data_IF_562363145372
#
_entry.id   IF_562363145372
#
_cell.length_a   1.000
_cell.length_b   1.000
_cell.length_c   1.000
_cell.angle_alpha   90.00
_cell.angle_beta   90.00
_cell.angle_gamma   90.00
#
_symmetry.space_group_name_H-M   'P 1'
#
loop_
_entity.id
_entity.type
_entity.pdbx_description
1 polymer ?
#
# COMPACT_ATOMS: atom_id res chain seq x y z
N UNK A 1 3.53 22.74 -50.07
CA UNK A 1 2.80 23.18 -48.90
C UNK A 1 2.05 21.87 -48.37
N UNK A 2 1.18 21.14 -49.47
CA UNK A 2 0.46 19.83 -49.37
C UNK A 2 1.91 18.43 -48.58
N UNK A 3 2.45 18.49 -49.11
CA UNK A 3 3.58 17.47 -48.90
C UNK A 3 4.37 17.59 -46.89
N UNK A 4 4.56 18.73 -46.89
CA UNK A 4 4.98 19.04 -45.54
C UNK A 4 3.73 18.76 -44.61
N UNK A 5 2.51 18.87 -45.18
CA UNK A 5 1.74 18.74 -44.19
C UNK A 5 1.42 17.28 -43.99
N UNK A 6 1.80 16.39 -44.57
CA UNK A 6 1.49 15.19 -44.85
C UNK A 6 2.41 14.29 -44.05
N UNK A 7 3.78 14.84 -44.06
CA UNK A 7 4.57 14.50 -43.34
C UNK A 7 4.52 14.74 -42.36
N UNK A 8 4.13 16.31 -41.49
CA UNK A 8 4.05 16.49 -39.94
C UNK A 8 2.53 15.74 -39.82
N UNK A 9 1.30 15.38 -40.00
CA UNK A 9 0.70 14.66 -39.94
C UNK A 9 1.49 13.04 -39.79
N UNK A 10 1.97 12.66 -40.19
CA UNK A 10 2.71 11.05 -40.16
C UNK A 10 3.55 11.23 -38.57
N UNK A 11 4.27 12.33 -38.81
CA UNK A 11 5.01 12.33 -37.67
C UNK A 11 3.74 12.67 -36.05
N UNK A 12 2.43 13.23 -36.28
CA UNK A 12 1.81 13.33 -35.51
C UNK A 12 0.94 12.05 -34.55
N UNK A 13 0.68 11.63 -35.94
CA UNK A 13 0.18 9.90 -35.62
C UNK A 13 1.29 9.09 -35.11
N UNK A 14 2.22 8.82 -35.54
CA UNK A 14 3.29 8.08 -34.77
C UNK A 14 3.75 8.27 -33.91
N UNK A 15 3.81 9.33 -33.20
CA UNK A 15 4.12 10.00 -31.69
C UNK A 15 3.18 9.95 -30.67
N UNK A 16 1.73 9.89 -31.65
CA UNK A 16 0.73 9.75 -30.84
C UNK A 16 0.97 7.93 -30.90
N UNK A 17 0.73 7.34 -31.17
CA UNK A 17 0.57 5.76 -31.46
C UNK A 17 2.06 5.03 -30.21
N UNK A 18 3.14 5.90 -30.72
CA UNK A 18 4.18 5.34 -29.59
C UNK A 18 3.68 6.11 -28.39
N UNK A 19 3.13 6.97 -27.87
CA UNK A 19 2.87 7.52 -26.74
C UNK A 19 1.99 6.71 -25.93
N UNK A 20 0.82 5.96 -26.92
CA UNK A 20 -0.10 5.33 -26.15
C UNK A 20 0.13 4.06 -26.24
N UNK A 21 1.53 3.51 -26.94
CA UNK A 21 2.09 2.10 -26.47
C UNK A 21 2.48 2.32 -25.51
N UNK A 22 3.34 3.16 -25.21
CA UNK A 22 3.96 3.22 -23.80
C UNK A 22 3.33 4.16 -22.52
N UNK A 23 2.17 4.65 -22.35
CA UNK A 23 1.94 5.22 -21.80
C UNK A 23 0.62 3.99 -20.48
N UNK A 24 1.52 4.17 -19.61
CA UNK A 24 0.62 2.92 -18.61
C UNK A 24 -0.76 4.14 -18.15
N UNK A 25 -1.71 3.74 -18.44
CA UNK A 25 -3.22 4.22 -18.41
C UNK A 25 -3.27 3.85 -16.35
N UNK A 26 -4.00 4.70 -15.68
CA UNK A 26 -3.98 4.37 -14.18
C UNK A 26 -5.18 2.83 -14.27
N UNK A 27 -4.47 2.10 -13.21
CA UNK A 27 -5.06 0.60 -13.13
C UNK A 27 -5.79 0.63 -12.07
N UNK A 28 -7.59 0.28 -12.69
CA UNK A 28 -8.32 0.49 -10.85
C UNK A 28 -7.60 -0.63 -10.08
N UNK A 29 -7.72 -0.51 -8.69
CA UNK A 29 -7.83 -1.36 -8.01
C UNK A 29 -9.03 -2.02 -7.04
N UNK A 30 -9.83 -2.52 -6.95
CA UNK A 30 -10.69 -2.44 -6.18
C UNK A 30 -10.12 -4.83 -5.42
N UNK A 31 -9.83 -4.30 -4.18
CA UNK A 31 -10.09 -5.70 -3.33
C UNK A 31 -10.40 -5.59 -1.90
N UNK A 32 -11.04 -6.71 -1.21
CA UNK A 32 -11.28 -7.27 -0.39
C UNK A 32 -10.42 -8.66 -0.15
N UNK A 33 -9.75 -8.28 0.69
CA UNK A 33 -8.61 -9.84 1.74
C UNK A 33 -9.06 -9.47 3.54
N UNK A 34 -8.90 -10.96 3.49
CA UNK A 34 -8.46 -11.15 4.93
C UNK A 34 -7.20 -10.33 5.50
N UNK A 35 -7.49 -10.62 6.71
CA UNK A 35 -6.01 -9.33 7.24
C UNK A 35 -5.81 -10.03 8.99
N UNK A 36 -4.88 -10.24 9.27
CA UNK A 36 -4.49 -10.82 10.41
C UNK A 36 -3.59 -9.53 11.07
N UNK A 37 -3.92 -8.58 12.54
CA UNK A 37 -3.29 -8.02 13.19
C UNK A 37 -2.52 -8.17 14.40
N UNK A 38 -1.28 -7.89 14.38
CA UNK A 38 -0.18 -8.05 15.58
C UNK A 38 -0.48 -6.98 16.57
N UNK A 39 -0.26 -6.82 17.27
CA UNK A 39 -0.83 -5.51 18.76
C UNK A 39 0.63 -5.72 19.57
N UNK A 40 1.21 -6.87 19.74
CA UNK A 40 1.86 -7.15 20.34
C UNK A 40 3.34 -7.96 19.94
N UNK A 41 4.55 -8.14 20.75
CA UNK A 41 5.53 -9.41 19.64
C UNK A 41 4.80 -11.12 20.00
N UNK A 42 3.81 -11.01 21.08
CA UNK A 42 3.57 -12.96 21.02
C UNK A 42 2.41 -12.84 20.61
N UNK A 43 1.88 -12.42 19.88
CA UNK A 43 0.13 -12.28 19.71
C UNK A 43 -0.46 -12.14 18.22
N UNK A 44 -1.09 -12.68 17.85
CA UNK A 44 -2.00 -11.94 16.52
C UNK A 44 -3.00 -11.86 17.64
N UNK A 45 -3.30 -10.30 17.47
CA UNK A 45 -4.73 -10.18 18.26
C UNK A 45 -5.75 -10.36 17.77
N UNK A 46 -6.41 -10.30 16.32
CA UNK A 46 -7.17 -10.30 15.49
C UNK A 46 -7.64 -10.22 14.20
N UNK A 47 -8.37 -11.29 13.74
CA UNK A 47 -8.77 -11.12 12.19
C UNK A 47 -9.81 -9.91 11.99
N UNK A 48 -9.60 -9.35 10.50
CA UNK A 48 -10.25 -8.11 10.23
C UNK A 48 -10.44 -8.48 9.01
N UNK A 49 -11.40 -7.21 8.29
CA UNK A 49 -10.90 -7.37 6.59
C UNK A 49 -10.61 -6.21 6.09
N UNK A 50 -9.69 -6.47 4.95
CA UNK A 50 -8.95 -5.20 4.53
C UNK A 50 -9.49 -4.61 2.97
N UNK A 51 -10.18 -3.77 3.02
CA UNK A 51 -10.72 -3.16 1.94
C UNK A 51 -10.02 -1.44 1.04
N UNK A 52 -9.45 -2.26 -0.14
CA UNK A 52 -8.74 -1.49 -0.79
C UNK A 52 -9.13 -0.56 -2.09
N UNK A 53 -9.36 0.47 -2.28
CA UNK A 53 -10.48 1.43 -3.29
C UNK A 53 -9.50 2.23 -3.96
N UNK A 54 -9.10 2.54 -5.34
CA UNK A 54 -9.07 3.33 -6.17
C UNK A 54 -8.51 3.28 -7.37
N UNK A 55 -6.85 3.89 -7.77
CA UNK A 55 -6.18 4.05 -8.86
C UNK A 55 -4.50 3.66 -8.84
N UNK A 56 -4.42 2.79 -8.92
CA UNK A 56 -2.40 2.75 -9.30
C UNK A 56 -1.78 3.21 -10.79
N UNK A 57 -1.38 4.46 -10.27
CA UNK A 57 -0.56 4.92 -11.31
C UNK A 57 0.88 4.53 -11.60
N UNK A 58 0.64 4.30 -12.74
CA UNK A 58 2.55 3.86 -13.00
C UNK A 58 3.48 4.60 -14.16
N UNK A 59 3.34 6.49 -14.22
CA UNK A 59 3.97 6.83 -14.99
C UNK A 59 5.37 6.61 -15.38
N UNK A 60 5.49 6.99 -16.35
CA UNK A 60 6.86 7.12 -17.23
C UNK A 60 7.81 8.06 -16.63
N UNK A 61 8.70 7.53 -16.03
CA UNK A 61 9.70 8.64 -15.64
C UNK A 61 9.30 8.75 -14.19
N UNK A 62 8.48 8.66 -13.46
CA UNK A 62 8.25 8.93 -12.19
C UNK A 62 7.87 7.94 -10.83
N UNK A 63 7.92 8.20 -9.79
CA UNK A 63 7.45 6.84 -9.17
C UNK A 63 6.17 6.27 -9.31
N UNK A 64 5.55 5.29 -9.09
CA UNK A 64 4.43 4.35 -9.04
C UNK A 64 3.85 5.06 -7.87
N UNK A 65 2.51 5.36 -7.94
CA UNK A 65 1.63 5.48 -6.42
C UNK A 65 0.20 5.36 -6.70
N UNK A 66 0.01 4.75 -6.06
CA UNK A 66 -1.81 4.29 -4.88
C UNK A 66 -2.23 5.51 -4.79
N UNK A 67 -3.26 6.46 -5.13
CA UNK A 67 -4.68 6.91 -4.94
C UNK A 67 -5.78 6.31 -4.61
N UNK A 68 -6.22 6.36 -3.45
CA UNK A 68 -7.96 5.49 -2.93
C UNK A 68 -7.73 5.70 -1.61
N UNK A 69 -8.21 4.95 -0.69
CA UNK A 69 -8.66 4.17 0.37
C UNK A 69 -8.42 2.52 0.77
N UNK A 70 -7.70 3.21 1.73
CA UNK A 70 -7.53 1.28 2.34
C UNK A 70 -7.75 1.53 3.84
N UNK A 71 -8.99 0.45 3.83
CA UNK A 71 -9.99 0.68 5.01
C UNK A 71 -10.10 -0.95 6.04
N UNK A 72 -9.49 -0.77 6.56
CA UNK A 72 -9.29 -2.50 7.62
C UNK A 72 -10.23 -1.65 9.15
N UNK A 73 -11.36 -2.80 8.80
CA UNK A 73 -12.46 -3.31 9.44
C UNK A 73 -12.30 -2.99 10.84
N UNK A 74 -11.53 -3.53 11.58
CA UNK A 74 -11.22 -3.38 13.05
C UNK A 74 -10.34 -2.13 13.57
N UNK A 75 -9.68 -1.58 12.54
CA UNK A 75 -9.36 -0.11 12.72
C UNK A 75 -10.28 1.62 12.27
N UNK A 76 -10.67 1.40 12.97
CA UNK A 76 -12.14 2.89 13.10
C UNK A 76 -11.25 3.95 12.08
N UNK A 77 -10.07 4.44 12.48
CA UNK A 77 -9.35 5.49 12.27
C UNK A 77 -9.80 5.29 10.22
N UNK A 78 -9.23 3.96 10.07
CA UNK A 78 -8.95 3.79 8.66
C UNK A 78 -10.19 4.07 7.81
N UNK A 79 -11.40 4.00 8.32
CA UNK A 79 -12.94 4.72 7.63
C UNK A 79 -13.43 6.25 7.83
N UNK A 80 -12.18 6.86 9.15
CA UNK A 80 -12.76 8.26 8.83
C UNK A 80 -11.78 9.22 8.68
N UNK A 81 -10.27 9.03 8.17
CA UNK A 81 -9.32 9.50 7.79
C UNK A 81 -9.00 9.67 6.33
N UNK A 82 -8.47 10.77 6.27
CA UNK A 82 -7.95 10.86 4.67
C UNK A 82 -6.60 9.46 4.36
N UNK A 83 -6.63 9.25 3.42
CA UNK A 83 -5.28 8.26 3.16
C UNK A 83 -4.40 9.35 1.78
N UNK A 84 -3.27 9.47 2.12
CA UNK A 84 -2.02 10.10 1.57
C UNK A 84 -1.84 9.47 0.45
N UNK A 85 -1.68 9.59 -1.32
CA UNK A 85 -1.11 8.80 -1.79
C UNK A 85 0.17 8.34 -1.87
N UNK A 86 0.23 6.65 -1.93
CA UNK A 86 0.95 5.65 -1.46
C UNK A 86 2.26 6.00 -2.48
N UNK A 87 3.17 6.50 -2.28
CA UNK A 87 4.25 6.46 -3.70
C UNK A 87 5.31 4.84 -2.94
N UNK A 88 5.25 4.55 -4.34
CA UNK A 88 5.77 2.98 -4.19
C UNK A 88 7.46 3.67 -4.56
N UNK A 89 8.35 2.51 -3.63
CA UNK A 89 9.26 2.66 -4.07
C UNK A 89 10.01 0.79 -4.34
N UNK A 90 10.70 0.51 -5.83
CA UNK A 90 10.85 -0.82 -6.01
C UNK A 90 12.27 -1.02 -5.28
N UNK A 91 12.23 -2.79 -4.53
CA UNK A 91 13.10 -2.85 -3.83
C UNK A 91 13.29 -4.66 -4.27
N UNK A 92 13.38 -5.14 -5.63
CA UNK A 92 13.57 -6.18 -6.07
C UNK A 92 12.05 -6.38 -6.98
N UNK A 93 11.60 -7.50 -6.11
CA UNK A 93 10.38 -7.91 -6.96
C UNK A 93 8.80 -7.20 -5.84
N UNK A 94 9.60 -6.53 -5.17
CA UNK A 94 8.37 -6.15 -3.90
C UNK A 94 8.23 -4.77 -3.92
N UNK A 95 7.41 -3.70 -3.12
CA UNK A 95 7.49 -2.57 -2.99
C UNK A 95 7.24 -2.03 -1.32
N UNK A 96 8.24 -0.76 -1.25
CA UNK A 96 7.57 0.05 0.19
C UNK A 96 6.81 1.20 0.38
N UNK A 97 6.58 1.48 0.39
CA UNK A 97 5.15 2.47 0.62
C UNK A 97 4.91 3.01 2.30
N UNK A 98 5.06 4.63 2.26
CA UNK A 98 5.45 5.34 3.61
C UNK A 98 3.71 5.46 3.37
N UNK A 99 2.86 5.03 4.10
CA UNK A 99 1.24 5.33 4.74
C UNK A 99 1.09 6.81 5.40
N UNK A 100 0.43 7.32 5.41
CA UNK A 100 -0.41 8.45 6.14
C UNK A 100 -1.69 8.76 6.41
N UNK A 101 -1.95 8.25 7.41
CA UNK A 101 -4.07 8.59 7.33
C UNK A 101 -3.66 9.87 8.18
N UNK A 102 -4.47 10.63 7.83
CA UNK A 102 -5.01 12.31 8.57
C UNK A 102 -6.56 12.41 8.69
N UNK A 103 -6.69 12.79 10.30
CA UNK A 103 -7.87 13.09 10.26
C UNK A 103 -7.91 14.49 10.05
N UNK A 104 -9.70 14.67 9.77
CA UNK A 104 -9.84 16.24 9.87
C UNK A 104 -9.65 17.10 10.40
N UNK A 105 -9.58 16.52 12.04
CA UNK A 105 -9.51 18.03 13.12
C UNK A 105 -8.00 18.11 13.84
N UNK A 106 -8.00 18.91 14.05
CA UNK A 106 -6.72 19.48 14.97
C UNK A 106 -6.45 18.84 16.07
N UNK A 107 -7.56 17.53 16.27
CA UNK A 107 -7.22 17.18 17.75
C UNK A 107 -7.17 15.53 17.52
N UNK A 108 -6.98 15.07 16.25
CA UNK A 108 -6.76 13.46 15.51
C UNK A 108 -5.30 13.67 14.91
N UNK A 109 -4.64 12.67 15.71
CA UNK A 109 -2.95 12.77 14.70
C UNK A 109 -3.52 11.75 14.03
N UNK A 110 -2.12 12.02 12.61
CA UNK A 110 -2.07 11.13 12.03
C UNK A 110 -1.15 10.10 12.54
N UNK A 111 -1.93 9.03 11.54
CA UNK A 111 -1.55 7.66 11.45
C UNK A 111 -0.60 7.73 10.82
N UNK A 112 0.84 7.15 10.97
CA UNK A 112 1.98 6.57 9.63
C UNK A 112 2.29 5.21 10.27
N UNK A 113 2.56 4.91 8.83
CA UNK A 113 3.32 3.53 9.13
C UNK A 113 4.23 2.98 7.56
N UNK A 114 4.75 1.95 7.12
CA UNK A 114 5.19 1.60 6.04
C UNK A 114 4.49 0.26 5.40
N UNK A 115 4.33 -0.04 4.50
CA UNK A 115 3.72 -0.74 3.97
C UNK A 115 5.08 -1.43 3.18
N UNK A 116 5.06 -2.78 2.97
CA UNK A 116 5.91 -4.08 2.21
C UNK A 116 4.86 -4.36 1.20
N UNK A 117 4.70 -4.73 -0.01
CA UNK A 117 3.77 -4.91 -0.73
C UNK A 117 4.00 -5.69 -1.95
N UNK A 118 3.30 -6.35 -2.72
CA UNK A 118 3.71 -6.76 -3.80
C UNK A 118 2.96 -5.62 -4.68
N UNK A 119 3.42 -5.70 -6.17
CA UNK A 119 2.70 -4.77 -7.42
C UNK A 119 1.29 -3.88 -7.26
N UNK A 120 0.55 -5.12 -6.85
CA UNK A 120 -0.70 -4.90 -6.69
C UNK A 120 -1.50 -4.76 -5.82
N UNK A 121 -0.57 -5.09 -4.61
CA UNK A 121 -1.47 -4.97 -3.21
C UNK A 121 -2.30 -5.94 -2.62
N UNK A 122 -1.97 -7.48 -3.10
CA UNK A 122 -2.62 -8.60 -3.39
C UNK A 122 -1.85 -9.02 -1.86
N UNK A 123 -0.47 -9.14 -1.49
CA UNK A 123 0.37 -9.56 -0.87
C UNK A 123 0.71 -8.40 0.35
N UNK A 124 0.75 -7.89 1.55
CA UNK A 124 1.42 -7.21 2.28
C UNK A 124 1.37 -7.17 3.76
N UNK A 125 2.13 -6.62 3.94
CA UNK A 125 2.60 -6.12 5.70
C UNK A 125 2.81 -4.54 6.00
N UNK A 126 1.81 -4.01 6.69
CA UNK A 126 1.77 -2.78 6.78
C UNK A 126 1.82 -2.83 8.32
N UNK A 127 2.84 -2.06 8.92
CA UNK A 127 3.66 -1.49 10.26
C UNK A 127 2.56 0.14 10.08
N UNK A 128 2.10 0.22 11.47
CA UNK A 128 1.57 1.47 11.95
C UNK A 128 1.86 2.11 13.32
N UNK A 129 2.09 3.35 12.94
CA UNK A 129 2.64 3.78 14.72
C UNK A 129 1.65 4.77 15.19
N UNK A 130 1.49 4.95 16.58
CA UNK A 130 0.39 5.68 17.27
C UNK A 130 -1.19 5.26 16.84
N UNK A 131 -1.56 4.20 16.74
CA UNK A 131 -2.66 3.80 16.16
C UNK A 131 -3.70 3.58 17.41
N UNK A 132 -4.76 4.29 17.33
CA UNK A 132 -6.05 4.07 18.37
C UNK A 132 -6.50 3.07 18.20
N UNK A 133 -6.30 1.74 18.69
CA UNK A 133 -6.79 0.81 18.82
C UNK A 133 -7.39 0.24 20.29
N UNK A 134 -8.78 -0.88 20.38
CA UNK A 134 -9.38 -0.98 21.22
C UNK A 134 -9.29 -0.16 22.96
N UNK A 135 -9.93 1.23 22.16
CA UNK A 135 -9.78 2.18 23.40
C UNK A 135 -8.49 2.77 23.87
N UNK A 136 -7.30 2.35 23.16
CA UNK A 136 -6.12 2.87 23.35
C UNK A 136 -5.33 3.19 22.65
N UNK A 137 -3.82 3.86 22.51
CA UNK A 137 -3.10 4.20 21.48
C UNK A 137 -2.25 3.00 21.28
N UNK A 138 -1.84 2.22 20.79
CA UNK A 138 -0.54 0.98 20.39
C UNK A 138 0.34 1.82 19.84
N UNK A 139 1.82 1.90 20.10
CA UNK A 139 2.73 2.33 19.57
C UNK A 139 2.83 2.06 18.48
N UNK A 140 3.00 0.68 18.10
CA UNK A 140 2.80 0.11 16.76
C UNK A 140 1.97 -1.26 16.55
N UNK A 141 1.13 -1.46 15.64
CA UNK A 141 0.52 -2.41 14.89
C UNK A 141 1.03 -3.14 13.44
N UNK A 142 1.02 -4.64 13.25
CA UNK A 142 1.26 -5.14 12.19
C UNK A 142 -0.29 -5.04 11.34
N UNK A 143 -0.24 -5.46 10.53
CA UNK A 143 -1.56 -6.11 9.72
C UNK A 143 -1.11 -6.89 8.57
N UNK A 144 -0.88 -7.60 8.12
CA UNK A 144 -0.65 -8.46 7.19
C UNK A 144 -1.80 -9.40 6.05
N UNK A 145 -1.30 -9.01 5.33
CA UNK A 145 -2.61 -9.75 4.65
C UNK A 145 -1.56 -10.43 2.76
N UNK A 146 -2.48 -11.53 2.73
CA UNK A 146 -3.81 -11.97 2.92
C UNK A 146 -3.51 -12.90 4.02
N UNK A 147 -4.61 -13.33 5.40
CA UNK A 147 -4.22 -13.97 6.87
C UNK A 147 -5.43 -14.14 7.32
N UNK A 148 -5.79 -15.38 7.21
CA UNK A 148 -7.41 -15.73 8.32
C UNK A 148 -6.60 -15.71 9.38
N UNK A 149 -5.53 -16.39 9.78
CA UNK A 149 -4.88 -16.91 10.86
C UNK A 149 -3.64 -16.10 11.05
N UNK A 150 -2.87 -16.94 12.43
CA UNK A 150 -1.73 -17.04 12.80
C UNK A 150 -0.83 -17.43 11.70
N UNK A 151 -1.01 -18.83 11.11
CA UNK A 151 0.04 -19.38 10.05
C UNK A 151 -0.21 -19.22 8.82
N UNK A 152 -1.27 -18.57 8.85
CA UNK A 152 -1.36 -17.69 7.15
C UNK A 152 -0.23 -16.87 7.05
N UNK A 153 -0.65 -15.73 8.53
CA UNK A 153 0.46 -14.33 8.46
C UNK A 153 2.05 -14.96 8.48
N UNK A 154 2.19 -15.70 9.25
CA UNK A 154 3.81 -16.33 9.34
C UNK A 154 3.80 -16.41 7.64
N UNK A 155 3.15 -17.49 7.23
CA UNK A 155 3.77 -17.58 5.89
C UNK A 155 3.59 -16.48 4.67
N UNK A 156 3.01 -15.57 4.98
CA UNK A 156 2.96 -14.79 4.09
C UNK A 156 4.49 -13.88 4.10
N UNK A 157 4.70 -13.51 5.88
CA UNK A 157 5.82 -12.98 5.99
C UNK A 157 6.89 -13.15 5.92
N UNK A 158 6.94 -14.57 5.65
CA UNK A 158 8.02 -15.73 5.14
C UNK A 158 8.44 -15.52 3.83
N UNK A 159 7.50 -15.14 2.37
CA UNK A 159 7.67 -14.76 1.55
C UNK A 159 7.37 -13.49 0.86
N UNK A 160 7.27 -12.54 2.07
CA UNK A 160 7.88 -10.99 2.02
C UNK A 160 9.45 -11.54 2.09
N UNK A 161 9.89 -12.16 3.40
CA UNK A 161 11.04 -12.28 4.20
C UNK A 161 12.27 -12.35 2.76
N UNK A 162 11.75 -13.55 2.02
CA UNK A 162 12.69 -14.22 1.21
C UNK A 162 12.56 -13.17 -0.10
N UNK A 163 11.58 -12.36 -0.41
CA UNK A 163 11.40 -11.56 -1.43
C UNK A 163 12.25 -10.33 -0.90
N UNK A 164 12.27 -9.96 -0.18
CA UNK A 164 13.10 -8.99 1.08
C UNK A 164 13.65 -9.49 2.09
N UNK A 165 15.21 -9.49 2.09
CA UNK A 165 15.83 -10.29 3.13
C UNK A 165 15.82 -8.76 4.46
N UNK A 166 15.68 -8.08 4.11
CA UNK A 166 15.87 -6.51 5.17
C UNK A 166 14.41 -5.56 5.33
N UNK A 167 13.46 -6.32 5.10
CA UNK A 167 12.26 -5.99 5.62
C UNK A 167 12.56 -6.40 7.01
N UNK A 168 12.23 -5.51 8.18
CA UNK A 168 12.01 -5.34 9.31
C UNK A 168 11.27 -6.04 9.95
N UNK A 169 11.20 -7.36 11.14
CA UNK A 169 10.52 -7.88 11.88
C UNK A 169 9.74 -7.22 13.10
N UNK A 170 8.73 -7.79 12.90
CA UNK A 170 7.38 -7.32 14.25
C UNK A 170 8.84 -7.41 15.60
N UNK A 171 9.40 -8.36 15.94
CA UNK A 171 10.10 -8.13 17.24
C UNK A 171 11.21 -7.53 17.27
N UNK A 172 11.42 -6.52 16.46
CA UNK A 172 12.51 -5.97 16.57
C UNK A 172 11.86 -4.06 16.38
N UNK A 173 10.65 -4.48 16.11
CA UNK A 173 9.79 -2.70 15.52
C UNK A 173 9.32 -2.54 17.16
N UNK A 174 8.02 -3.61 17.49
CA UNK A 174 6.91 -3.94 18.73
C UNK A 174 8.11 -3.50 20.09
N UNK A 175 7.41 -2.68 21.12
CA UNK A 175 7.74 -2.44 21.74
C UNK A 175 7.48 -3.90 23.06
N UNK A 176 9.30 -4.49 23.36
CA UNK A 176 9.45 -5.95 24.39
C UNK A 176 8.83 -5.05 25.71
N UNK A 177 7.95 -5.99 25.86
CA UNK A 177 7.45 -5.56 27.52
C UNK A 177 8.42 -5.97 28.22
#
# INVERSE_FOLDING_TARGET
MKKSFYVLLGILLLGSALFLWFYSFPTPIERVNEVVIQDNPNTFSDSATVTMKGKLYRPLFRQSYFEGTIKISSLEFTNAYKLFPLYMVKEGEIYSSFVTYSGSSQQLNNVTGVMFHDADFTTFNLFLREVPYKDKTRDLIQVVSPASDEADAEQVLDKLKLKFPEMPSAEKLLPQK
#
